data_IF_581010639194
#
_entry.id   IF_581010639194
#
_cell.length_a   1.000
_cell.length_b   1.000
_cell.length_c   1.000
_cell.angle_alpha   90.00
_cell.angle_beta   90.00
_cell.angle_gamma   90.00
#
_symmetry.space_group_name_H-M   'P 1'
#
loop_
_entity.id
_entity.type
_entity.pdbx_description
1 polymer ?
#
# COMPACT_ATOMS: atom_id res chain seq x y z
N UNK A 1 3.29 -12.21 -13.17
CA UNK A 1 2.47 -12.73 -11.81
C UNK A 1 3.75 -12.18 -10.88
N UNK A 2 2.89 -11.74 -9.72
CA UNK A 2 3.68 -11.24 -8.44
C UNK A 2 3.90 -12.65 -7.87
N UNK A 3 5.71 -12.20 -7.32
CA UNK A 3 6.08 -13.90 -6.95
C UNK A 3 5.67 -14.19 -5.78
N UNK A 4 5.75 -15.48 -5.05
CA UNK A 4 4.84 -15.40 -4.11
C UNK A 4 6.48 -15.85 -3.42
N UNK A 5 6.79 -15.67 -2.00
CA UNK A 5 7.47 -15.80 -1.14
C UNK A 5 7.47 -17.26 -1.16
N UNK A 6 6.24 -18.23 -0.67
CA UNK A 6 6.29 -19.15 -0.09
C UNK A 6 4.90 -19.86 -1.07
N UNK A 7 4.69 -20.84 -1.69
CA UNK A 7 3.62 -21.72 -2.43
C UNK A 7 3.27 -23.22 -1.29
N UNK A 8 1.79 -22.91 -1.40
CA UNK A 8 0.72 -24.31 -0.77
C UNK A 8 0.60 -24.92 -1.92
N UNK A 9 1.25 -26.47 -2.43
CA UNK A 9 1.03 -26.90 -3.73
C UNK A 9 -0.27 -28.08 -3.70
N UNK A 10 -0.97 -27.86 -2.32
CA UNK A 10 -1.94 -28.96 -2.03
C UNK A 10 -2.79 -28.19 -2.21
N UNK A 11 -3.00 -26.89 -2.70
CA UNK A 11 -4.37 -25.92 -3.09
C UNK A 11 -4.48 -25.91 -4.13
N UNK A 12 -6.25 -26.31 -4.44
CA UNK A 12 -6.84 -26.27 -6.26
C UNK A 12 -6.00 -24.60 -6.64
N UNK A 13 -6.13 -24.82 -7.57
CA UNK A 13 -5.40 -23.00 -8.22
C UNK A 13 -3.72 -22.68 -7.71
N UNK A 14 -3.27 -23.64 -7.33
CA UNK A 14 -1.90 -23.06 -6.68
C UNK A 14 -1.11 -23.01 -8.05
N UNK A 15 -0.46 -21.64 -8.28
CA UNK A 15 0.43 -21.53 -9.37
C UNK A 15 1.72 -21.96 -9.20
N UNK A 16 2.76 -22.71 -10.09
CA UNK A 16 3.34 -23.25 -10.42
C UNK A 16 4.80 -23.35 -9.12
N UNK A 17 5.42 -23.60 -8.32
CA UNK A 17 6.45 -23.98 -7.62
C UNK A 17 7.84 -23.17 -8.32
N UNK A 18 7.95 -23.01 -9.25
CA UNK A 18 8.76 -21.64 -10.22
C UNK A 18 8.44 -20.67 -9.93
N UNK A 19 7.36 -20.28 -9.67
CA UNK A 19 6.96 -18.70 -9.02
C UNK A 19 6.84 -18.43 -7.61
N UNK A 20 7.35 -19.02 -7.05
CA UNK A 20 7.91 -19.14 -5.55
C UNK A 20 9.48 -18.80 -5.53
N UNK A 21 9.88 -17.23 -4.49
CA UNK A 21 11.16 -17.55 -4.38
C UNK A 21 11.53 -18.38 -3.47
N UNK A 22 10.79 -18.79 -2.19
CA UNK A 22 11.37 -19.37 -1.28
C UNK A 22 11.31 -21.15 -1.02
N UNK A 23 10.26 -21.27 -1.92
CA UNK A 23 9.88 -22.72 -2.42
C UNK A 23 8.68 -22.76 -1.34
N UNK A 24 8.05 -24.54 -1.08
CA UNK A 24 6.78 -24.53 -0.94
C UNK A 24 6.92 -24.20 0.95
N UNK A 25 5.77 -24.01 0.76
CA UNK A 25 5.35 -23.62 2.40
C UNK A 25 5.70 -24.25 3.38
N UNK A 26 6.38 -23.75 4.40
CA UNK A 26 7.53 -24.35 5.18
C UNK A 26 6.46 -24.79 6.87
N UNK A 27 6.84 -26.40 6.94
CA UNK A 27 6.50 -27.32 7.97
C UNK A 27 6.15 -26.46 9.46
N UNK A 28 7.52 -25.79 9.88
CA UNK A 28 7.93 -25.27 10.88
C UNK A 28 6.74 -23.61 11.25
N UNK A 29 5.94 -23.78 10.10
CA UNK A 29 5.27 -22.56 10.50
C UNK A 29 4.06 -23.12 11.20
N UNK A 30 3.24 -22.18 12.51
CA UNK A 30 2.12 -22.56 13.19
C UNK A 30 1.07 -22.81 12.51
N UNK A 31 0.20 -23.64 12.58
CA UNK A 31 -1.24 -24.02 12.13
C UNK A 31 -2.26 -22.83 12.74
N UNK A 32 -2.10 -21.83 13.07
CA UNK A 32 -3.09 -21.05 13.97
C UNK A 32 -2.76 -19.98 12.30
N UNK A 33 -1.88 -19.45 11.71
CA UNK A 33 -1.74 -18.94 10.38
C UNK A 33 -2.75 -19.39 9.03
N UNK A 34 -3.52 -19.02 8.52
CA UNK A 34 -3.98 -19.63 7.39
C UNK A 34 -3.07 -19.85 6.36
N UNK A 35 -2.45 -21.28 5.45
CA UNK A 35 -1.69 -20.97 4.70
C UNK A 35 -2.24 -20.30 3.18
N UNK A 36 -1.41 -19.10 3.34
CA UNK A 36 -1.87 -18.30 2.32
C UNK A 36 -0.67 -17.14 1.63
N UNK A 37 0.14 -17.49 1.15
CA UNK A 37 1.02 -16.69 0.36
C UNK A 37 0.68 -15.30 0.77
N UNK A 38 -0.75 -14.68 0.98
CA UNK A 38 -0.84 -13.28 0.68
C UNK A 38 -0.48 -12.45 2.18
N UNK A 39 -0.46 -13.63 3.51
CA UNK A 39 0.15 -13.09 4.73
C UNK A 39 1.12 -12.94 4.88
N UNK A 40 2.05 -13.19 4.11
CA UNK A 40 3.20 -12.72 4.69
C UNK A 40 3.71 -11.36 3.76
N UNK A 41 3.03 -11.03 2.82
CA UNK A 41 3.30 -9.87 2.14
C UNK A 41 2.45 -8.82 3.06
N UNK A 42 1.06 -9.20 3.55
CA UNK A 42 0.11 -8.14 3.87
C UNK A 42 1.24 -7.54 4.64
N UNK A 43 1.93 -7.75 5.92
CA UNK A 43 2.86 -7.34 6.48
C UNK A 43 3.51 -6.04 5.90
N UNK A 44 3.74 -5.85 4.80
CA UNK A 44 4.63 -4.47 4.57
C UNK A 44 3.66 -3.19 4.52
N UNK A 45 2.22 -3.70 3.56
CA UNK A 45 1.07 -2.60 3.37
C UNK A 45 0.21 -2.36 4.50
N UNK A 46 0.65 -3.47 5.51
CA UNK A 46 -0.31 -2.72 6.92
C UNK A 46 0.64 -2.01 7.83
N UNK A 47 1.50 -2.55 7.97
CA UNK A 47 2.87 -1.97 8.86
C UNK A 47 2.61 -0.55 8.39
N UNK A 48 2.86 -0.19 6.55
CA UNK A 48 2.27 1.35 6.45
C UNK A 48 1.35 2.18 6.90
N UNK A 49 0.47 1.16 6.47
CA UNK A 49 -1.13 1.95 6.75
C UNK A 49 -1.16 2.66 7.94
N UNK A 50 -0.75 1.05 9.06
CA UNK A 50 -1.09 1.48 10.47
C UNK A 50 -0.30 2.64 11.02
N UNK A 51 0.88 2.76 10.91
CA UNK A 51 1.92 3.85 11.35
C UNK A 51 1.83 5.62 10.71
N UNK A 52 1.08 5.52 9.86
CA UNK A 52 0.79 6.53 8.96
C UNK A 52 0.05 7.52 10.11
N UNK A 53 0.15 8.51 9.90
CA UNK A 53 -0.17 9.61 10.54
C UNK A 53 -1.79 10.22 10.77
N UNK A 54 -2.48 9.46 9.33
CA UNK A 54 -3.79 9.95 9.26
C UNK A 54 -4.38 8.74 10.28
N UNK A 55 -4.21 7.28 10.14
CA UNK A 55 -4.72 5.98 11.11
C UNK A 55 -4.71 6.13 12.27
N UNK A 56 -3.24 7.02 12.70
CA UNK A 56 -2.99 7.44 13.89
C UNK A 56 -3.79 8.56 14.66
N UNK A 57 -4.27 9.60 13.96
CA UNK A 57 -5.02 10.50 14.80
C UNK A 57 -6.75 9.47 14.73
N UNK A 58 -6.43 8.31 13.79
CA UNK A 58 -8.15 7.59 13.80
C UNK A 58 -8.04 6.73 15.14
N UNK A 59 -7.22 6.06 15.52
CA UNK A 59 -7.19 5.21 16.81
C UNK A 59 -6.92 6.07 17.68
N UNK A 60 -6.04 7.16 18.04
CA UNK A 60 -5.81 8.13 18.85
C UNK A 60 -7.35 8.68 19.53
N UNK A 61 -8.02 8.96 18.62
CA UNK A 61 -9.51 9.75 18.85
C UNK A 61 -10.41 8.80 19.26
N UNK A 62 -10.64 7.30 18.34
CA UNK A 62 -11.14 6.63 18.30
C UNK A 62 -11.38 5.86 19.39
N UNK A 63 -10.45 5.29 19.46
CA UNK A 63 -9.71 4.31 20.65
C UNK A 63 -9.22 4.44 22.26
N UNK A 64 -8.64 5.42 22.00
CA UNK A 64 -7.54 6.10 23.36
C UNK A 64 -8.43 7.65 23.59
N UNK A 65 -9.37 8.00 23.04
CA UNK A 65 -10.05 8.80 23.59
C UNK A 65 -9.37 10.11 23.56
N UNK A 66 -7.87 10.26 23.46
CA UNK A 66 -7.28 11.46 23.13
C UNK A 66 -7.76 12.58 22.02
N UNK A 67 -8.31 13.91 22.96
CA UNK A 67 -9.53 14.06 22.48
C UNK A 67 -10.34 13.99 21.28
N UNK A 68 -11.44 13.27 21.50
CA UNK A 68 -12.30 12.76 20.32
C UNK A 68 -12.43 13.85 19.24
N UNK A 69 -12.86 15.09 19.55
CA UNK A 69 -13.06 16.08 18.67
C UNK A 69 -13.03 17.43 19.59
N UNK A 70 -12.66 19.03 18.76
CA UNK A 70 -12.08 19.82 19.60
C UNK A 70 -13.12 20.61 20.78
N UNK A 71 -14.21 20.32 20.79
CA UNK A 71 -15.29 20.05 21.88
C UNK A 71 -15.27 19.23 22.82
N UNK A 72 -14.63 18.26 22.69
CA UNK A 72 -14.99 16.65 23.51
C UNK A 72 -13.85 16.76 24.41
N UNK A 73 -14.00 16.49 25.78
CA UNK A 73 -12.66 16.38 26.48
C UNK A 73 -12.06 14.72 26.33
N UNK A 74 -11.04 14.41 26.09
CA UNK A 74 -10.40 13.21 26.07
C UNK A 74 -10.00 11.96 27.52
N UNK A 75 -10.13 11.39 27.53
CA UNK A 75 -9.79 10.91 29.24
C UNK A 75 -8.68 11.35 29.51
N UNK A 76 -8.77 12.32 31.03
CA UNK A 76 -7.80 12.72 31.71
C UNK A 76 -6.08 11.75 31.80
N UNK A 77 -5.60 12.37 31.15
CA UNK A 77 -3.71 11.68 31.33
C UNK A 77 -3.55 12.42 32.50
N UNK A 78 -2.42 11.99 33.37
CA UNK A 78 -1.80 12.38 34.61
C UNK A 78 -0.38 13.31 33.70
N UNK A 79 -0.25 12.53 33.39
CA UNK A 79 1.49 12.61 32.39
C UNK A 79 1.02 12.30 30.95
N UNK A 80 1.18 13.65 29.58
CA UNK A 80 1.75 13.16 28.16
C UNK A 80 2.97 12.82 28.00
N UNK A 81 3.58 11.05 27.91
CA UNK A 81 4.29 10.91 27.98
C UNK A 81 4.77 11.01 26.28
N UNK A 82 4.08 11.03 25.38
CA UNK A 82 4.48 11.19 24.19
C UNK A 82 4.46 9.80 23.24
N UNK A 83 5.05 9.42 22.46
CA UNK A 83 4.91 8.38 21.71
C UNK A 83 6.02 7.71 22.30
N UNK A 84 6.21 7.22 23.64
CA UNK A 84 6.93 6.00 24.27
C UNK A 84 6.43 4.34 24.15
N UNK A 85 7.51 3.78 24.80
CA UNK A 85 7.11 2.47 24.82
C UNK A 85 6.58 1.85 23.74
N UNK A 86 5.20 0.82 23.23
CA UNK A 86 4.50 -0.02 22.62
C UNK A 86 4.38 1.11 21.34
N UNK A 87 4.30 2.79 21.55
CA UNK A 87 4.34 3.55 20.27
C UNK A 87 5.06 4.12 19.72
N UNK A 88 6.37 3.80 20.08
CA UNK A 88 7.50 3.77 19.21
C UNK A 88 7.48 3.34 18.24
N UNK A 89 6.32 2.17 18.07
CA UNK A 89 6.35 1.20 16.25
C UNK A 89 6.25 2.35 15.31
N UNK A 90 5.55 3.43 15.70
CA UNK A 90 5.11 4.23 15.06
C UNK A 90 5.92 5.61 14.42
N UNK A 91 7.60 5.68 14.30
CA UNK A 91 8.66 5.73 14.30
C UNK A 91 8.19 4.67 13.18
N UNK A 92 8.58 3.36 12.75
CA UNK A 92 8.81 2.96 12.00
C UNK A 92 8.11 3.28 10.06
N UNK A 93 7.34 3.89 10.34
CA UNK A 93 6.46 4.67 8.92
C UNK A 93 7.13 5.06 8.29
N UNK A 94 8.45 6.02 8.53
CA UNK A 94 9.64 6.25 7.27
C UNK A 94 10.15 5.26 7.01
N UNK A 95 10.34 3.81 7.13
CA UNK A 95 10.79 2.86 6.74
C UNK A 95 9.84 2.18 5.91
N UNK A 96 8.98 2.02 6.64
CA UNK A 96 7.89 1.24 5.71
C UNK A 96 7.60 2.24 4.41
N UNK A 97 7.37 3.11 4.23
CA UNK A 97 7.65 3.92 3.19
C UNK A 97 8.36 3.05 2.08
N UNK A 98 9.57 3.22 2.54
CA UNK A 98 10.75 2.53 0.82
C UNK A 98 10.00 0.69 0.58
N UNK A 99 9.45 0.14 1.62
CA UNK A 99 8.75 -1.02 1.37
C UNK A 99 7.29 -0.73 0.60
N UNK A 100 7.01 0.14 1.41
CA UNK A 100 6.09 0.71 -0.12
C UNK A 100 6.33 1.25 -1.40
N UNK A 101 7.33 1.97 -1.59
CA UNK A 101 7.29 2.27 -2.88
C UNK A 101 8.01 0.85 -3.61
N UNK A 102 8.37 0.11 -3.03
CA UNK A 102 8.59 -1.40 -3.34
C UNK A 102 7.68 -2.10 -3.85
N UNK A 103 6.70 -2.09 -3.24
CA UNK A 103 5.13 -2.54 -3.25
C UNK A 103 4.85 -2.11 -4.69
N UNK A 104 4.61 -0.88 -4.70
CA UNK A 104 4.26 0.39 -6.22
C UNK A 104 4.72 -0.40 -7.43
N UNK A 105 6.15 -0.23 -7.18
CA UNK A 105 6.75 -0.83 -8.16
C UNK A 105 6.63 -1.93 -8.59
N UNK A 106 6.73 -3.27 -7.96
CA UNK A 106 6.34 -4.50 -8.03
C UNK A 106 4.68 -4.54 -9.03
N UNK A 107 4.04 -3.88 -8.16
CA UNK A 107 2.26 -3.87 -8.74
C UNK A 107 2.12 -3.30 -10.04
N UNK A 108 3.30 -2.01 -10.05
CA UNK A 108 2.72 -1.29 -11.78
C UNK A 108 3.23 -2.09 -12.79
N UNK A 109 4.58 -3.09 -12.50
CA UNK A 109 5.21 -3.81 -13.12
C UNK A 109 3.79 -5.21 -13.27
N UNK A 110 3.58 -5.73 -12.87
CA UNK A 110 2.27 -6.52 -12.92
C UNK A 110 1.45 -6.03 -13.84
N UNK A 111 0.53 -4.55 -13.70
CA UNK A 111 -0.48 -3.95 -14.43
C UNK A 111 0.54 -4.03 -15.97
N UNK A 112 1.52 -3.64 -15.66
CA UNK A 112 2.38 -3.55 -17.36
C UNK A 112 2.17 -5.03 -17.95
N UNK A 113 2.68 -5.80 -17.24
CA UNK A 113 2.27 -7.09 -17.80
C UNK A 113 1.04 -8.12 -18.19
N UNK A 114 0.11 -7.15 -17.68
CA UNK A 114 -1.32 -7.75 -17.68
C UNK A 114 -1.95 -7.22 -19.07
N UNK A 115 -1.76 -6.28 -19.46
CA UNK A 115 -1.91 -5.83 -21.28
C UNK A 115 -1.07 -6.96 -22.79
N UNK A 116 -0.19 -7.73 -21.92
CA UNK A 116 0.26 -9.07 -22.90
C UNK A 116 -0.65 -10.44 -22.02
N UNK A 117 -0.83 -11.10 -23.95
CA UNK A 117 -1.39 -12.85 -23.55
C UNK A 117 -0.60 -13.11 -24.50
N UNK A 118 0.28 -14.13 -24.64
CA UNK A 118 1.24 -15.03 -25.21
C UNK A 118 1.88 -14.00 -26.58
N UNK A 119 2.22 -12.38 -25.78
CA UNK A 119 3.10 -11.69 -26.64
C UNK A 119 2.56 -10.28 -27.79
N UNK A 120 0.81 -10.38 -27.39
CA UNK A 120 0.12 -9.81 -27.96
C UNK A 120 -0.22 -8.76 -26.89
N UNK A 121 -0.30 -7.43 -27.15
CA UNK A 121 -1.14 -6.13 -26.85
C UNK A 121 -2.17 -6.39 -26.68
N UNK A 122 -3.08 -6.01 -26.01
CA UNK A 122 -4.65 -6.55 -25.32
C UNK A 122 -5.00 -5.43 -24.03
N UNK A 123 -6.36 -5.39 -24.15
CA UNK A 123 -6.45 -4.56 -22.79
C UNK A 123 -8.12 -5.37 -22.31
N UNK A 124 -7.68 -6.32 -21.02
CA UNK A 124 -9.26 -6.30 -20.47
C UNK A 124 -9.70 -5.82 -19.31
N UNK A 125 -10.88 -5.82 -18.77
CA UNK A 125 -11.18 -5.46 -17.48
C UNK A 125 -10.87 -5.60 -16.50
N UNK A 126 -10.00 -6.81 -16.63
CA UNK A 126 -9.01 -7.08 -15.45
C UNK A 126 -7.36 -6.28 -15.57
N UNK A 127 -7.13 -6.12 -16.55
CA UNK A 127 -5.75 -5.52 -17.07
C UNK A 127 -6.25 -3.76 -16.40
N UNK A 128 -7.40 -3.27 -16.63
CA UNK A 128 -7.19 -2.07 -16.14
C UNK A 128 -7.55 -1.79 -14.82
N UNK A 129 -8.39 -2.74 -14.25
CA UNK A 129 -8.51 -2.78 -12.63
C UNK A 129 -7.54 -3.22 -11.77
N UNK A 130 -6.49 -4.06 -12.89
CA UNK A 130 -4.80 -3.82 -11.92
C UNK A 130 -4.03 -3.20 -12.41
N UNK A 131 -4.26 -2.15 -13.32
CA UNK A 131 -3.38 -0.73 -13.49
C UNK A 131 -4.19 0.44 -12.74
N UNK A 132 -4.96 0.53 -12.44
CA UNK A 132 -6.15 0.98 -11.83
C UNK A 132 -5.43 0.92 -10.07
N UNK A 133 -5.20 0.07 -9.44
CA UNK A 133 -4.53 -0.28 -8.49
C UNK A 133 -2.95 -0.09 -7.76
N UNK A 134 -1.98 0.17 -8.31
CA UNK A 134 -0.80 0.58 -7.92
C UNK A 134 -0.84 2.27 -8.21
N UNK A 135 -1.63 2.95 -9.26
CA UNK A 135 -1.89 4.07 -9.62
C UNK A 135 -2.34 5.21 -8.00
N UNK A 136 -3.72 4.19 -7.31
CA UNK A 136 -4.18 4.76 -6.05
C UNK A 136 -3.22 4.14 -5.02
N UNK A 137 -2.74 3.36 -5.19
CA UNK A 137 -1.63 3.01 -3.80
C UNK A 137 -0.48 3.67 -3.79
N UNK A 138 0.11 4.16 -5.48
CA UNK A 138 1.27 5.37 -5.52
C UNK A 138 0.32 6.62 -4.90
N UNK A 139 -0.97 7.14 -5.15
CA UNK A 139 -1.65 8.64 -4.92
C UNK A 139 -0.88 8.09 -3.21
N UNK A 140 -1.74 6.88 -3.08
CA UNK A 140 -1.43 7.04 -1.00
C UNK A 140 -0.04 7.52 -0.71
N UNK A 141 0.94 6.59 -0.98
CA UNK A 141 2.01 6.53 -0.97
C UNK A 141 2.71 8.02 -1.22
N UNK A 142 2.69 8.27 -2.54
CA UNK A 142 3.32 9.52 -2.32
C UNK A 142 2.76 10.38 -2.32
N UNK A 143 1.78 10.88 -1.32
CA UNK A 143 0.77 11.36 -0.64
C UNK A 143 1.48 11.95 0.43
N UNK A 144 1.70 11.09 1.07
CA UNK A 144 2.23 10.88 2.91
C UNK A 144 3.15 11.93 3.14
N UNK A 145 3.36 12.21 4.58
CA UNK A 145 3.53 13.09 5.24
C UNK A 145 5.35 13.17 5.15
N UNK A 146 5.37 11.32 5.11
CA UNK A 146 6.89 11.21 5.14
C UNK A 146 7.43 11.22 3.57
N UNK A 147 6.49 10.92 2.82
CA UNK A 147 6.85 11.41 0.99
C UNK A 147 7.28 12.82 1.18
N UNK A 148 6.59 13.82 1.64
CA UNK A 148 6.72 15.44 1.72
C UNK A 148 7.78 15.35 2.39
N UNK A 149 8.53 15.02 3.54
CA UNK A 149 8.80 15.57 4.26
C UNK A 149 10.51 14.89 3.10
N UNK A 150 10.82 13.67 2.75
CA UNK A 150 11.73 13.44 1.90
C UNK A 150 12.10 14.09 0.59
N UNK A 151 10.65 14.18 0.08
CA UNK A 151 10.60 14.83 -1.22
C UNK A 151 11.22 16.48 -1.42
N UNK A 152 10.96 17.04 -0.12
CA UNK A 152 11.91 18.77 0.59
C UNK A 152 13.17 18.65 0.84
N UNK A 153 13.97 17.00 0.85
CA UNK A 153 15.49 17.44 0.93
C UNK A 153 16.08 17.94 2.24
N UNK A 154 15.31 17.60 2.87
CA UNK A 154 16.03 18.29 4.46
C UNK A 154 16.29 20.04 4.76
N UNK A 155 15.56 21.19 3.48
CA UNK A 155 15.59 22.37 3.33
C UNK A 155 14.71 23.44 4.46
N UNK A 156 15.15 23.69 5.13
CA UNK A 156 14.20 24.73 5.85
C UNK A 156 13.65 26.28 5.00
N UNK A 157 14.72 26.27 3.98
CA UNK A 157 14.45 27.40 2.91
C UNK A 157 14.40 26.93 1.40
N UNK A 158 13.48 26.78 -0.05
CA UNK A 158 13.34 26.51 -0.84
C UNK A 158 14.32 27.87 -1.38
N UNK A 159 13.68 28.95 -1.09
CA UNK A 159 14.88 29.97 -1.99
C UNK A 159 15.84 30.22 -1.70
N UNK A 160 16.35 30.44 -0.45
CA UNK A 160 17.46 30.86 0.51
C UNK A 160 19.13 30.66 -0.42
N UNK A 161 19.13 29.63 -1.17
CA UNK A 161 20.19 29.45 -2.40
C UNK A 161 19.96 30.36 -3.70
N UNK A 162 20.11 30.95 -3.71
CA UNK A 162 20.43 31.45 -5.00
C UNK A 162 18.97 31.84 -6.03
N UNK A 163 17.92 31.80 -5.51
CA UNK A 163 16.71 32.01 -6.38
C UNK A 163 15.87 31.59 -7.36
N UNK A 164 16.69 30.31 -8.20
CA UNK A 164 16.41 29.33 -9.20
C UNK A 164 14.78 28.44 -8.50
N UNK A 165 13.88 27.86 -8.91
CA UNK A 165 13.27 27.22 -8.58
C UNK A 165 13.19 26.46 -8.47
N UNK A 166 13.76 25.70 -7.27
CA UNK A 166 14.32 24.28 -7.34
C UNK A 166 13.61 23.06 -7.78
N UNK A 167 13.62 22.11 -8.76
CA UNK A 167 13.01 21.40 -9.33
C UNK A 167 12.55 20.25 -7.37
N UNK A 168 12.74 20.32 -6.68
CA UNK A 168 12.38 20.16 -5.51
C UNK A 168 11.28 20.73 -5.30
N UNK A 169 11.38 22.14 -5.17
CA UNK A 169 9.73 23.08 -4.76
C UNK A 169 8.85 22.26 -5.76
N UNK A 170 9.16 22.17 -7.12
CA UNK A 170 7.70 21.52 -7.79
C UNK A 170 7.67 20.44 -7.58
N UNK A 171 8.09 19.63 -6.84
CA UNK A 171 7.95 17.52 -6.74
C UNK A 171 7.39 17.87 -4.91
N UNK A 172 7.81 19.07 -3.98
CA UNK A 172 7.06 19.02 -2.87
C UNK A 172 5.68 19.78 -3.05
N UNK A 173 5.64 20.65 -3.80
CA UNK A 173 4.11 20.80 -4.29
C UNK A 173 3.14 20.50 -4.69
N UNK A 174 3.80 19.39 -5.73
CA UNK A 174 2.86 18.52 -6.03
C UNK A 174 2.21 17.28 -4.89
N UNK A 175 3.18 16.92 -4.44
CA UNK A 175 3.01 16.02 -3.01
C UNK A 175 2.75 16.58 -1.72
N UNK A 176 2.50 18.17 -1.36
CA UNK A 176 1.58 18.75 -0.88
C UNK A 176 0.01 18.78 -0.83
N UNK A 177 -0.05 18.92 -2.60
CA UNK A 177 -1.59 18.67 -3.10
C UNK A 177 -2.24 17.50 -2.86
N UNK A 178 -1.34 16.70 -3.20
CA UNK A 178 -1.44 14.87 -3.17
C UNK A 178 -2.21 15.04 -1.64
N UNK A 179 -0.95 15.13 -0.82
CA UNK A 179 -1.27 15.23 0.67
C UNK A 179 -2.80 15.94 1.41
N UNK A 180 -3.13 16.94 0.32
CA UNK A 180 -4.23 17.35 1.46
C UNK A 180 -5.19 16.55 0.98
N UNK A 181 -5.25 15.42 0.02
CA UNK A 181 -6.04 14.49 -0.20
C UNK A 181 -6.10 13.08 0.08
N UNK A 182 -4.90 12.75 1.22
CA UNK A 182 -4.02 11.63 1.91
C UNK A 182 -5.45 10.52 1.92
N UNK A 183 -6.05 11.03 2.89
CA UNK A 183 -7.59 10.33 3.32
C UNK A 183 -8.33 9.89 2.31
N UNK A 184 -7.92 10.69 1.14
CA UNK A 184 -9.18 9.79 -0.07
C UNK A 184 -8.12 8.85 -0.54
N UNK A 185 -6.86 9.15 -0.58
CA UNK A 185 -6.05 8.12 -1.43
C UNK A 185 -5.84 6.98 -1.11
N UNK A 186 -5.96 6.82 0.75
CA UNK A 186 -5.96 5.61 1.35
C UNK A 186 -7.45 5.04 1.31
N UNK A 187 -8.34 5.59 1.30
CA UNK A 187 -9.68 4.83 0.96
C UNK A 187 -9.96 4.40 0.04
N UNK A 188 -9.39 5.19 -1.19
CA UNK A 188 -9.79 4.40 -2.78
C UNK A 188 -8.88 3.56 -2.41
N UNK A 189 -8.04 3.55 -2.10
CA UNK A 189 -6.48 2.24 -2.38
C UNK A 189 -6.98 1.17 -1.62
N UNK A 190 -7.40 1.07 -0.41
CA UNK A 190 -8.31 0.17 0.11
C UNK A 190 -9.42 -0.69 -0.62
N UNK A 191 -10.79 0.29 -0.33
CA UNK A 191 -11.13 -0.33 -1.38
C UNK A 191 -11.02 -1.11 -2.85
N UNK A 192 -9.83 -0.49 -3.32
CA UNK A 192 -9.66 -0.73 -4.87
C UNK A 192 -8.83 -2.07 -4.59
N UNK A 193 -8.07 -2.35 -4.06
CA UNK A 193 -7.80 -3.33 -3.82
C UNK A 193 -7.84 -4.74 -3.21
N UNK A 194 -9.41 -4.64 -2.62
CA UNK A 194 -9.99 -5.43 -1.78
C UNK A 194 -10.98 -6.03 -3.24
N UNK A 195 -11.69 -5.08 -3.94
CA UNK A 195 -12.20 -5.04 -5.18
C UNK A 195 -11.38 -5.69 -6.43
N UNK A 196 -10.19 -5.48 -6.70
CA UNK A 196 -9.20 -6.18 -7.14
C UNK A 196 -8.97 -7.77 -6.92
N UNK A 197 -8.67 -7.98 -5.76
CA UNK A 197 -8.66 -9.13 -5.35
C UNK A 197 -9.91 -10.07 -5.54
N UNK A 198 -11.20 -9.62 -5.03
CA UNK A 198 -12.92 -10.12 -5.68
C UNK A 198 -12.40 -10.45 -7.22
N UNK A 199 -12.15 -9.78 -7.65
CA UNK A 199 -12.44 -9.26 -9.38
C UNK A 199 -11.67 -10.67 -9.77
N UNK A 200 -9.79 -10.89 -9.59
CA UNK A 200 -9.28 -11.78 -10.12
C UNK A 200 -9.79 -12.84 -9.74
N UNK A 201 -9.90 -13.18 -7.88
CA UNK A 201 -10.67 -14.44 -7.63
C UNK A 201 -11.70 -15.02 -8.11
N UNK A 202 -12.74 -14.30 -8.88
CA UNK A 202 -14.19 -14.75 -9.30
C UNK A 202 -13.77 -15.33 -10.31
N UNK A 203 -12.94 -14.04 -11.78
CA UNK A 203 -12.48 -14.36 -12.65
C UNK A 203 -11.90 -16.17 -12.58
N UNK A 204 -11.17 -16.14 -11.74
CA UNK A 204 -10.01 -17.40 -11.58
C UNK A 204 -10.75 -18.59 -11.32
N UNK A 205 -12.28 -18.61 -10.68
CA UNK A 205 -12.76 -19.34 -10.24
C UNK A 205 -13.99 -19.63 -11.23
N UNK A 206 -13.85 -18.56 -12.88
CA UNK A 206 -14.95 -18.93 -13.42
C UNK A 206 -16.23 -18.42 -13.11
N UNK A 207 -16.14 -17.74 -11.99
CA UNK A 207 -17.50 -17.12 -11.78
C UNK A 207 -18.00 -15.81 -12.95
N UNK A 208 -16.96 -15.08 -13.25
CA UNK A 208 -16.87 -14.05 -13.77
C UNK A 208 -16.13 -13.85 -14.88
N UNK A 209 -16.40 -13.71 -16.06
CA UNK A 209 -15.95 -13.50 -17.21
C UNK A 209 -15.28 -12.48 -17.66
N UNK A 210 -13.43 -12.06 -17.82
CA UNK A 210 -13.24 -10.95 -18.33
C UNK A 210 -13.11 -10.88 -19.65
N UNK A 211 -13.68 -9.92 -19.76
CA UNK A 211 -14.04 -9.08 -21.06
C UNK A 211 -12.92 -8.24 -21.30
N UNK A 212 -12.26 -8.96 -23.02
CA UNK A 212 -10.54 -8.37 -23.17
C UNK A 212 -10.76 -8.56 -24.73
N UNK A 213 -9.59 -7.86 -25.27
CA UNK A 213 -9.30 -7.49 -26.63
C UNK A 213 -8.71 -8.62 -27.27
N UNK A 214 -8.18 -9.51 -26.21
CA UNK A 214 -7.57 -11.25 -27.13
C UNK A 214 -8.57 -12.25 -26.97
N UNK A 215 -9.48 -12.27 -26.95
CA UNK A 215 -10.82 -12.92 -27.40
C UNK A 215 -11.81 -13.35 -26.27
N UNK A 216 -13.49 -13.36 -26.56
CA UNK A 216 -13.95 -13.83 -25.67
C UNK A 216 -13.88 -15.45 -25.98
#
# INVERSE_FOLDING_TARGET
YSPLLFIEESAAGSAPLLHAWFGPWPDWMPNLIPVTPAILILAGPLSFRLTCYYYRKFYYRSYFLSPPACSVAGVPLKDYKGETALLVIQNIHRFTLYIAIGFVAVLSYDAFLSFFRDGKLGVGVGSIILLLNPIFLAGYTFGCHAFRHLSGGRQDCFTCSQGKGKVSFKIWQGVSWLNGRHMFWAWISMIWVALGDIYVRLVAKGYWTDFSTWGN
#
